data_IF_916417474922
#
_entry.id   IF_916417474922
#
_cell.length_a   1.000
_cell.length_b   1.000
_cell.length_c   1.000
_cell.angle_alpha   90.00
_cell.angle_beta   90.00
_cell.angle_gamma   90.00
#
_symmetry.space_group_name_H-M   'P 1'
#
loop_
_entity.id
_entity.type
_entity.pdbx_description
1 polymer ?
#
# COMPACT_ATOMS: atom_id res chain seq x y z
N UNK A 1 1.37 -12.64 12.90
CA UNK A 1 0.83 -14.03 12.45
C UNK A 1 0.78 -15.00 12.95
N UNK A 2 -0.06 -15.98 13.17
CA UNK A 2 -0.49 -16.77 13.86
C UNK A 2 0.30 -17.89 13.67
N UNK A 3 1.00 -17.85 12.37
CA UNK A 3 1.89 -19.33 11.94
C UNK A 3 0.06 -20.17 10.98
N UNK A 4 -0.69 -20.12 11.48
CA UNK A 4 -1.58 -20.87 10.42
C UNK A 4 -1.98 -20.14 8.96
N UNK A 5 -1.78 -21.77 7.84
CA UNK A 5 -1.44 -21.42 6.16
C UNK A 5 -3.26 -20.86 6.27
N UNK A 6 -3.68 -19.57 6.23
CA UNK A 6 -5.28 -19.88 5.73
C UNK A 6 -5.20 -19.97 4.11
N UNK A 7 -6.35 -20.45 3.21
CA UNK A 7 -6.61 -20.38 2.02
C UNK A 7 -8.05 -19.35 1.81
N UNK A 8 -7.37 -18.79 0.97
CA UNK A 8 -8.28 -17.65 0.19
C UNK A 8 -9.20 -17.58 -0.87
N UNK A 9 -9.97 -18.22 -1.26
CA UNK A 9 -10.78 -18.55 -2.49
C UNK A 9 -10.68 -17.07 -3.15
N UNK A 10 -10.29 -16.48 -4.41
CA UNK A 10 -11.11 -15.07 -5.10
C UNK A 10 -10.98 -15.38 -6.37
N UNK A 11 -12.33 -15.03 -7.19
CA UNK A 11 -12.77 -15.23 -8.41
C UNK A 11 -11.81 -14.58 -9.45
N UNK A 12 -11.70 -14.95 -10.21
CA UNK A 12 -10.94 -13.57 -11.66
C UNK A 12 -11.76 -12.24 -11.22
N UNK A 13 -12.90 -12.48 -11.69
CA UNK A 13 -13.67 -10.68 -11.49
C UNK A 13 -13.59 -10.67 -9.87
N UNK A 14 -13.94 -10.91 -9.13
CA UNK A 14 -13.26 -10.30 -7.35
C UNK A 14 -11.89 -10.04 -7.84
N UNK A 15 -10.46 -10.24 -7.98
CA UNK A 15 -9.41 -10.14 -8.43
C UNK A 15 -8.91 -9.06 -9.33
N UNK A 16 -10.09 -8.75 -10.08
CA UNK A 16 -10.17 -7.36 -11.17
C UNK A 16 -10.59 -6.45 -10.35
N UNK A 17 -11.57 -6.49 -9.59
CA UNK A 17 -12.14 -5.54 -8.95
C UNK A 17 -11.47 -4.98 -7.84
N UNK A 18 -10.68 -5.51 -6.91
CA UNK A 18 -10.01 -5.62 -6.25
C UNK A 18 -8.63 -4.65 -6.48
N UNK A 19 -8.14 -5.32 -7.69
CA UNK A 19 -6.86 -4.30 -8.32
C UNK A 19 -7.63 -2.85 -8.90
N UNK A 20 -8.26 -3.04 -9.50
CA UNK A 20 -8.94 -1.61 -9.68
C UNK A 20 -9.46 -0.67 -8.95
N UNK A 21 -9.85 -1.21 -7.66
CA UNK A 21 -9.75 -0.48 -6.77
C UNK A 21 -8.93 0.20 -6.03
N UNK A 22 -7.78 -0.70 -5.94
CA UNK A 22 -6.82 0.11 -5.35
C UNK A 22 -5.89 0.96 -6.27
N UNK A 23 -6.10 0.70 -7.50
CA UNK A 23 -5.49 1.64 -8.78
C UNK A 23 -6.26 2.56 -8.76
N UNK A 24 -7.58 2.62 -9.02
CA UNK A 24 -7.76 4.16 -8.76
C UNK A 24 -8.26 5.16 -7.25
N UNK A 25 -8.08 4.54 -6.75
CA UNK A 25 -8.20 4.77 -4.98
C UNK A 25 -6.62 5.39 -4.48
N UNK A 26 -5.79 4.45 -4.88
CA UNK A 26 -4.40 4.29 -4.32
C UNK A 26 -3.33 5.09 -5.09
N UNK A 27 -3.73 4.48 -5.90
CA UNK A 27 -2.21 4.95 -7.34
C UNK A 27 -3.07 6.41 -7.72
N UNK A 28 -4.19 6.28 -8.17
CA UNK A 28 -5.15 7.55 -8.86
C UNK A 28 -4.76 6.88 -10.56
N UNK A 29 -5.51 7.85 -11.42
CA UNK A 29 -5.69 7.94 -12.91
C UNK A 29 -4.40 8.91 -13.41
N UNK A 30 -3.58 8.87 -14.14
CA UNK A 30 -3.00 9.89 -14.71
C UNK A 30 -2.88 9.22 -16.22
N UNK A 31 -2.59 10.41 -17.16
CA UNK A 31 -1.86 10.29 -17.96
C UNK A 31 -0.57 10.32 -18.20
N UNK A 32 0.62 10.63 -17.35
CA UNK A 32 1.32 10.86 -16.97
C UNK A 32 2.58 9.62 -16.82
N UNK A 33 3.13 8.93 -17.52
CA UNK A 33 3.69 7.73 -17.11
C UNK A 33 4.43 7.70 -15.67
N UNK A 34 4.00 6.45 -14.54
CA UNK A 34 4.23 6.78 -13.34
C UNK A 34 4.76 5.49 -13.03
N UNK A 35 6.30 5.49 -12.25
CA UNK A 35 7.03 4.44 -12.41
C UNK A 35 6.88 4.85 -10.49
N UNK A 36 6.08 2.70 -10.40
CA UNK A 36 5.94 2.37 -8.54
C UNK A 36 7.08 0.91 -8.19
N UNK A 37 7.82 1.81 -7.38
CA UNK A 37 8.43 1.39 -6.34
C UNK A 37 7.72 0.70 -5.35
N UNK A 38 7.46 -1.00 -5.46
CA UNK A 38 6.85 -1.54 -4.42
C UNK A 38 7.59 -2.46 -3.78
N UNK A 39 7.71 -2.25 -2.34
CA UNK A 39 8.47 -3.25 -1.26
C UNK A 39 7.49 -4.24 -0.80
N UNK A 40 7.89 -5.11 -0.73
CA UNK A 40 6.84 -6.06 -0.23
C UNK A 40 8.09 -7.67 0.23
N UNK A 41 7.31 -8.60 1.12
CA UNK A 41 7.71 -9.84 1.40
C UNK A 41 8.11 -10.73 0.02
N UNK A 42 6.81 -10.95 -0.30
CA UNK A 42 6.58 -11.78 -1.48
C UNK A 42 6.23 -10.89 -3.24
N UNK A 43 6.76 -11.24 -3.86
CA UNK A 43 6.18 -10.73 -5.39
C UNK A 43 4.60 -11.35 -5.83
N UNK A 44 3.74 -10.46 -6.19
CA UNK A 44 2.62 -10.68 -6.34
C UNK A 44 1.99 -11.22 -7.80
N UNK A 45 1.63 -11.92 -8.39
CA UNK A 45 1.53 -11.89 -9.65
C UNK A 45 0.17 -10.67 -10.61
N UNK A 46 -0.69 -10.11 -9.23
CA UNK A 46 -1.62 -9.02 -9.23
C UNK A 46 -1.25 -7.66 -9.39
N UNK A 47 0.13 -7.40 -9.02
CA UNK A 47 0.67 -6.03 -9.66
C UNK A 47 1.23 -6.42 -11.38
N UNK A 48 1.98 -7.66 -11.54
CA UNK A 48 1.95 -8.21 -12.67
C UNK A 48 1.30 -7.46 -13.54
N UNK A 49 0.12 -8.06 -13.61
CA UNK A 49 -1.12 -8.27 -14.30
C UNK A 49 -1.62 -6.75 -14.64
N UNK A 50 -1.46 -5.71 -14.17
CA UNK A 50 -1.48 -3.88 -14.31
C UNK A 50 -0.28 -3.64 -14.75
N UNK A 51 0.76 -3.96 -15.37
CA UNK A 51 1.53 -3.22 -15.97
C UNK A 51 1.16 -2.49 -17.46
N UNK A 52 1.58 -0.86 -17.62
CA UNK A 52 1.07 -1.08 -18.95
C UNK A 52 1.91 0.07 -19.46
N UNK A 53 1.53 0.90 -20.54
CA UNK A 53 2.81 2.14 -21.00
C UNK A 53 2.82 3.32 -20.07
N UNK A 54 1.35 3.56 -18.77
CA UNK A 54 1.25 4.30 -18.27
C UNK A 54 1.99 4.37 -17.03
N UNK A 55 2.03 2.75 -16.75
CA UNK A 55 1.61 2.30 -15.13
C UNK A 55 3.45 1.37 -15.07
N UNK A 56 4.26 1.54 -14.50
CA UNK A 56 5.59 0.48 -14.45
C UNK A 56 5.66 0.26 -13.21
N UNK A 57 5.95 -1.11 -12.53
CA UNK A 57 5.80 -1.35 -11.08
C UNK A 57 6.82 -2.36 -10.91
N UNK A 58 7.79 -1.90 -9.97
CA UNK A 58 8.87 -3.12 -10.04
C UNK A 58 8.99 -3.23 -8.22
N UNK A 59 8.89 -4.28 -8.31
CA UNK A 59 9.29 -5.32 -6.55
C UNK A 59 10.58 -5.31 -6.40
N UNK A 60 10.16 -4.61 -5.38
CA UNK A 60 11.81 -4.87 -4.30
C UNK A 60 11.37 -5.28 -2.64
N UNK A 61 12.23 -6.71 -2.75
CA UNK A 61 12.50 -8.10 -1.77
C UNK A 61 12.52 -6.90 -0.39
N UNK A 62 11.61 -6.78 0.62
CA UNK A 62 12.36 -6.34 2.07
C UNK A 62 13.28 -7.07 3.12
N UNK A 63 13.25 -8.42 2.24
CA UNK A 63 14.50 -9.28 3.27
C UNK A 63 15.62 -9.27 2.84
N UNK A 64 16.05 -8.41 1.78
CA UNK A 64 17.49 -7.67 1.05
C UNK A 64 17.79 -6.26 1.58
N UNK A 65 18.64 -6.27 1.64
CA UNK A 65 19.25 -5.03 2.47
C UNK A 65 18.90 -3.96 1.58
N UNK A 66 18.36 -2.17 1.59
CA UNK A 66 18.60 -1.06 1.18
C UNK A 66 19.52 -1.17 -0.10
N UNK A 67 20.74 -0.92 0.78
CA UNK A 67 21.91 -0.98 -0.27
C UNK A 67 21.71 -2.09 -1.74
N UNK A 68 21.24 -3.46 -1.71
CA UNK A 68 21.25 -3.81 -2.57
C UNK A 68 19.97 -3.37 -3.85
N UNK A 69 19.24 -2.75 -3.40
CA UNK A 69 18.12 -2.08 -4.06
C UNK A 69 18.47 -0.81 -4.55
N UNK A 70 19.65 -0.12 -4.08
CA UNK A 70 19.58 1.33 -4.24
C UNK A 70 20.35 1.57 -5.67
N UNK A 71 20.75 0.91 -7.01
CA UNK A 71 20.98 1.25 -8.03
C UNK A 71 20.01 0.99 -8.77
N UNK A 72 19.12 0.09 -8.46
CA UNK A 72 17.81 -0.28 -9.19
C UNK A 72 16.85 1.01 -9.00
N UNK A 73 16.86 1.05 -7.54
CA UNK A 73 16.31 2.77 -7.28
C UNK A 73 16.34 3.86 -8.17
N UNK A 74 18.15 3.91 -8.40
CA UNK A 74 18.49 5.12 -9.24
C UNK A 74 18.09 5.13 -10.20
N UNK A 75 18.14 3.61 -11.00
CA UNK A 75 17.51 3.53 -12.59
C UNK A 75 16.07 3.71 -12.76
N UNK A 76 15.46 3.22 -11.92
CA UNK A 76 13.95 3.01 -12.11
C UNK A 76 13.54 4.82 -11.55
N UNK A 77 13.99 5.21 -10.67
CA UNK A 77 13.55 7.04 -10.50
C UNK A 77 12.10 7.23 -10.04
N UNK A 78 11.83 6.37 -8.94
CA UNK A 78 9.89 5.63 -9.35
C UNK A 78 9.19 7.27 -8.49
N UNK A 79 8.16 7.33 -9.35
CA UNK A 79 7.26 8.51 -8.88
C UNK A 79 6.49 8.71 -7.60
N UNK A 80 6.20 7.09 -7.16
CA UNK A 80 5.60 6.29 -6.35
C UNK A 80 6.16 5.18 -5.33
N UNK A 81 6.30 5.37 -4.10
CA UNK A 81 7.22 4.38 -2.87
C UNK A 81 5.74 3.58 -2.49
N UNK A 82 5.52 2.31 -2.50
CA UNK A 82 4.80 1.87 -1.89
C UNK A 82 5.61 0.95 -0.80
N UNK A 83 5.42 1.37 0.21
CA UNK A 83 6.26 0.41 1.65
C UNK A 83 5.40 0.53 2.90
N UNK A 84 5.99 -0.12 3.62
CA UNK A 84 6.13 -0.37 5.23
C UNK A 84 6.84 1.23 5.92
N UNK A 85 6.57 1.62 6.70
CA UNK A 85 6.97 2.73 7.34
C UNK A 85 8.20 2.21 7.50
N UNK A 86 8.77 1.28 8.27
CA UNK A 86 10.17 1.10 8.56
C UNK A 86 11.33 0.85 7.57
N UNK A 87 10.97 0.63 6.63
CA UNK A 87 11.19 0.19 5.10
C UNK A 87 11.33 1.70 4.27
N UNK A 88 10.51 2.67 4.81
CA UNK A 88 10.48 3.78 3.68
C UNK A 88 11.23 4.73 5.14
N UNK A 89 11.83 4.37 6.37
CA UNK A 89 12.98 5.34 6.98
C UNK A 89 14.22 4.49 6.65
N UNK A 90 14.57 3.62 6.52
CA UNK A 90 15.68 2.94 5.41
C UNK A 90 16.05 3.42 4.43
N UNK A 91 15.25 3.98 3.68
CA UNK A 91 15.16 4.69 2.30
C UNK A 91 15.46 5.62 2.75
N UNK A 92 14.72 6.89 3.58
CA UNK A 92 15.37 8.18 4.08
C UNK A 92 16.87 8.22 4.34
N UNK A 93 17.67 7.12 5.14
CA UNK A 93 18.37 6.75 5.74
C UNK A 93 19.68 6.58 4.58
N UNK A 94 19.51 5.75 3.57
CA UNK A 94 19.90 5.27 2.80
C UNK A 94 20.59 6.44 1.61
N UNK A 95 18.97 7.76 1.56
CA UNK A 95 19.58 8.82 0.72
C UNK A 95 19.92 10.04 1.45
N UNK A 96 20.36 9.94 2.68
CA UNK A 96 21.40 10.91 3.26
C UNK A 96 22.89 10.72 3.01
N UNK A 97 23.10 9.22 2.60
CA UNK A 97 24.51 8.64 1.92
C UNK A 97 24.50 8.81 1.05
N UNK A 98 23.30 8.87 0.15
CA UNK A 98 22.99 9.05 -1.72
C UNK A 98 22.34 9.90 -1.92
N UNK A 99 22.84 10.95 -2.61
CA UNK A 99 21.30 12.27 -3.01
C UNK A 99 20.39 11.25 -3.91
N UNK A 100 19.22 11.05 -3.98
CA UNK A 100 18.14 10.93 -4.64
C UNK A 100 18.05 12.32 -5.46
N UNK A 101 18.13 11.45 -6.45
CA UNK A 101 18.05 13.00 -8.36
C UNK A 101 16.73 13.04 -8.81
N UNK A 102 15.70 12.09 -8.07
CA UNK A 102 14.01 12.42 -8.46
C UNK A 102 13.13 12.78 -7.86
N UNK A 103 11.72 13.14 -8.41
CA UNK A 103 10.77 13.69 -7.40
C UNK A 103 9.80 12.50 -7.30
N UNK A 104 9.58 12.69 -5.56
CA UNK A 104 8.29 11.42 -5.73
C UNK A 104 7.19 12.55 -5.35
N UNK A 105 5.90 11.69 -5.98
CA UNK A 105 4.97 12.35 -6.15
C UNK A 105 4.05 11.76 -4.93
N UNK A 106 4.34 10.91 -4.96
CA UNK A 106 3.60 9.80 -4.00
C UNK A 106 4.15 9.07 -2.96
N UNK A 107 4.28 8.69 -1.87
CA UNK A 107 4.62 7.52 -0.52
C UNK A 107 2.91 7.05 0.14
N UNK A 108 2.91 5.78 -0.29
CA UNK A 108 1.86 4.86 0.36
C UNK A 108 2.66 3.93 1.56
N UNK A 109 1.71 4.27 2.51
CA UNK A 109 2.21 3.28 3.53
C UNK A 109 1.15 1.92 3.79
N UNK A 110 1.77 0.44 3.92
CA UNK A 110 1.37 -0.48 3.57
C UNK A 110 1.87 -0.97 4.89
N UNK A 111 0.87 -2.29 5.16
CA UNK A 111 1.60 -3.19 5.92
C UNK A 111 2.32 -3.22 7.27
N UNK A 112 2.23 -1.82 7.96
CA UNK A 112 2.72 -1.90 9.49
C UNK A 112 1.93 -0.59 10.11
N UNK A 113 1.94 -0.38 10.95
CA UNK A 113 1.40 0.67 11.41
C UNK A 113 2.22 2.13 11.46
N UNK A 114 1.99 3.24 10.77
CA UNK A 114 2.44 4.28 10.75
C UNK A 114 1.90 5.31 11.70
N UNK A 115 3.28 5.27 12.72
CA UNK A 115 3.09 6.20 13.90
C UNK A 115 2.97 7.47 13.43
N UNK A 116 2.80 8.39 14.71
CA UNK A 116 3.06 10.04 14.24
C UNK A 116 4.03 10.42 14.18
N UNK A 117 5.40 9.76 14.51
CA UNK A 117 6.81 9.98 13.93
C UNK A 117 7.33 10.01 13.34
N UNK A 118 7.08 8.78 12.64
CA UNK A 118 7.54 8.44 11.40
C UNK A 118 6.04 8.98 10.32
N UNK A 119 5.09 9.09 10.75
CA UNK A 119 4.66 10.39 9.37
C UNK A 119 5.40 11.60 9.50
N UNK A 120 5.36 12.02 10.20
CA UNK A 120 6.30 13.58 10.55
C UNK A 120 7.38 13.35 9.78
N UNK A 121 8.47 12.34 10.17
CA UNK A 121 9.92 12.34 9.44
C UNK A 121 9.39 12.04 7.90
N UNK A 122 8.71 11.24 7.60
CA UNK A 122 8.56 10.90 6.04
C UNK A 122 8.32 11.84 5.08
N UNK A 123 7.22 12.72 5.76
CA UNK A 123 6.18 13.88 5.39
C UNK A 123 7.59 15.11 4.77
N UNK A 124 8.34 15.28 6.04
CA UNK A 124 8.84 16.00 6.40
C UNK A 124 10.15 15.95 5.20
N UNK A 125 10.47 14.73 4.93
CA UNK A 125 11.56 14.27 4.10
C UNK A 125 11.26 14.43 2.48
N UNK A 126 10.05 13.79 2.35
CA UNK A 126 9.60 13.64 1.06
C UNK A 126 8.67 15.12 0.68
N UNK A 127 8.48 16.06 1.21
CA UNK A 127 7.63 17.52 1.51
C UNK A 127 6.28 17.03 1.17
N UNK A 128 5.63 15.70 0.79
CA UNK A 128 4.87 15.34 0.74
C UNK A 128 3.66 14.91 1.88
N UNK A 129 2.61 14.60 2.01
CA UNK A 129 1.59 13.79 2.95
C UNK A 129 1.56 12.54 2.47
N UNK A 130 1.86 11.57 3.80
CA UNK A 130 1.87 9.87 3.48
C UNK A 130 0.49 9.54 2.96
N UNK A 131 0.25 8.87 2.42
CA UNK A 131 -1.02 8.09 2.16
C UNK A 131 -0.85 6.86 2.92
N UNK A 132 -2.07 6.40 3.51
CA UNK A 132 -2.48 5.20 3.79
C UNK A 132 -3.26 3.66 3.33
N UNK A 133 -2.66 2.41 3.35
CA UNK A 133 -3.86 1.55 2.98
C UNK A 133 -3.62 0.60 4.38
N UNK A 134 -4.82 0.33 4.12
CA UNK A 134 -5.25 -0.72 5.17
C UNK A 134 -6.19 -1.75 4.66
N UNK A 135 -4.76 -2.60 4.65
CA UNK A 135 -5.18 -3.75 3.60
C UNK A 135 -4.67 -5.57 4.34
N UNK A 136 -5.73 -6.52 4.05
CA UNK A 136 -5.17 -7.97 4.77
C UNK A 136 -5.54 -8.72 3.70
N UNK A 137 -5.45 -10.34 3.61
CA UNK A 137 -5.97 -11.12 3.02
C UNK A 137 -7.39 -11.85 2.32
N UNK A 138 -7.90 -11.06 3.23
CA UNK A 138 -9.67 -10.03 3.54
C UNK A 138 -10.02 -9.62 2.61
N UNK A 139 -9.19 -8.42 1.87
CA UNK A 139 -9.67 -7.19 1.47
C UNK A 139 -8.64 -6.00 1.73
N UNK A 140 -9.32 -5.14 0.63
CA UNK A 140 -8.61 -3.63 0.80
C UNK A 140 -9.40 -2.75 1.49
N UNK A 141 -9.64 -3.01 2.78
CA UNK A 141 -10.46 -2.34 3.81
C UNK A 141 -9.99 -0.83 3.93
N UNK A 142 -9.41 -0.19 3.48
CA UNK A 142 -9.49 1.70 4.23
C UNK A 142 -8.08 2.32 3.16
N UNK A 143 -8.16 3.35 3.30
CA UNK A 143 -7.25 4.14 2.33
C UNK A 143 -7.52 5.72 2.77
N UNK A 144 -6.52 6.55 2.55
CA UNK A 144 -6.64 7.81 2.65
C UNK A 144 -7.16 8.65 1.30
N UNK A 145 -8.04 9.15 2.18
CA UNK A 145 -9.05 9.92 0.79
C UNK A 145 -7.81 11.15 0.80
N UNK A 146 -8.40 12.23 -0.62
CA UNK A 146 -7.97 13.03 -0.71
C UNK A 146 -7.69 14.57 -0.10
N UNK A 147 -8.05 14.65 1.27
CA UNK A 147 -8.21 15.02 2.17
C UNK A 147 -6.96 14.84 3.00
N UNK A 148 -6.68 13.98 2.99
CA UNK A 148 -5.69 13.36 4.36
C UNK A 148 -6.14 12.21 5.22
N UNK A 149 -7.27 11.57 5.24
CA UNK A 149 -8.46 11.27 6.35
C UNK A 149 -7.98 9.49 5.96
N UNK A 150 -7.73 8.68 6.49
CA UNK A 150 -8.26 7.31 5.95
C UNK A 150 -9.19 6.86 6.41
N UNK A 151 -9.86 6.57 5.58
CA UNK A 151 -11.69 5.87 5.61
C UNK A 151 -11.81 4.69 5.40
N UNK A 152 -12.83 3.91 5.73
CA UNK A 152 -13.13 2.75 5.42
C UNK A 152 -13.77 2.87 4.28
N UNK A 153 -13.49 1.78 3.16
CA UNK A 153 -14.16 1.83 1.57
C UNK A 153 -15.54 0.88 2.25
N UNK A 154 -16.18 1.61 2.52
CA UNK A 154 -17.72 1.56 2.63
C UNK A 154 -18.56 1.38 1.46
N UNK A 155 -18.28 1.52 0.19
CA UNK A 155 -19.10 1.57 -0.83
C UNK A 155 -18.86 -0.28 -0.97
N UNK A 156 -17.93 -0.93 -0.52
CA UNK A 156 -18.30 -2.49 -0.90
C UNK A 156 -17.88 -3.07 0.61
N UNK A 157 -17.84 -2.93 1.62
CA UNK A 157 -17.90 -3.45 2.72
C UNK A 157 -19.14 -2.80 3.97
N UNK A 158 -19.35 -3.35 4.39
CA UNK A 158 -20.69 -2.85 6.00
C UNK A 158 -19.19 -3.44 6.76
N UNK A 159 -18.72 -2.25 7.64
CA UNK A 159 -18.27 -1.86 9.00
C UNK A 159 -18.99 -1.60 9.93
N UNK A 160 -19.63 -2.81 11.12
CA UNK A 160 -20.14 -2.56 12.71
C UNK A 160 -18.83 -2.46 13.52
N UNK A 161 -19.19 -1.72 13.93
CA UNK A 161 -18.31 -1.44 15.41
C UNK A 161 -18.93 -2.08 16.62
N UNK A 162 -17.63 -3.53 17.43
CA UNK A 162 -18.08 -3.67 18.54
C UNK A 162 -16.88 -2.98 19.96
N UNK A 163 -17.92 -2.58 20.22
CA UNK A 163 -17.08 -1.34 21.54
C UNK A 163 -16.47 -2.10 22.72
N UNK A 164 -14.97 -1.79 22.59
CA UNK A 164 -14.55 -2.30 24.08
C UNK A 164 -14.59 -1.31 24.64
N UNK A 165 -14.46 -0.21 24.49
CA UNK A 165 -14.50 0.87 25.58
C UNK A 165 -14.80 2.29 24.96
N UNK A 166 -14.61 3.50 25.13
CA UNK A 166 -15.17 4.79 24.81
C UNK A 166 -13.85 5.30 23.47
N UNK A 167 -12.42 4.54 23.42
CA UNK A 167 -11.93 4.81 22.13
C UNK A 167 -11.25 3.60 21.47
N UNK A 168 -12.08 2.43 21.85
CA UNK A 168 -11.43 1.42 21.02
C UNK A 168 -12.87 0.33 20.77
N UNK A 169 -12.49 -0.21 19.35
CA UNK A 169 -13.60 -1.07 19.00
C UNK A 169 -12.67 -2.52 17.97
N UNK A 170 -14.03 -3.50 18.19
CA UNK A 170 -13.11 -4.39 17.30
C UNK A 170 -14.16 -4.16 16.13
N UNK A 171 -13.45 -3.70 14.81
CA UNK A 171 -14.36 -3.86 13.57
C UNK A 171 -14.82 -5.52 13.22
N UNK A 172 -15.95 -5.55 12.80
CA UNK A 172 -16.89 -5.94 12.30
C UNK A 172 -17.07 -5.92 10.74
N UNK A 173 -16.21 -7.24 9.62
CA UNK A 173 -16.18 -6.55 8.40
C UNK A 173 -17.10 -7.41 7.83
N UNK A 174 -18.17 -6.94 6.73
CA UNK A 174 -18.66 -7.60 5.92
C UNK A 174 -18.39 -7.27 4.31
N UNK A 175 -17.71 -8.03 3.51
CA UNK A 175 -17.43 -7.91 2.18
C UNK A 175 -18.76 -8.14 1.46
N UNK A 176 -19.70 -7.16 1.05
CA UNK A 176 -20.62 -7.36 -0.07
C UNK A 176 -20.41 -7.28 -1.29
N UNK A 177 -18.56 -7.83 -1.56
CA UNK A 177 -18.86 -8.07 -3.32
C UNK A 177 -18.55 -9.28 -3.49
N UNK A 178 -17.72 -9.66 -2.09
CA UNK A 178 -16.97 -11.34 -2.30
C UNK A 178 -17.85 -12.47 -1.96
N UNK A 179 -18.40 -12.77 -3.25
CA UNK A 179 -19.32 -14.15 -3.50
C UNK A 179 -18.81 -15.66 -3.43
N UNK A 180 -17.32 -15.20 -3.87
CA UNK A 180 -16.37 -16.82 -3.46
C UNK A 180 -16.33 -17.48 -2.96
N UNK A 181 -15.77 -16.75 -1.54
CA UNK A 181 -15.79 -16.97 -0.16
C UNK A 181 -16.40 -15.49 0.56
N UNK A 182 -17.59 -15.66 0.95
CA UNK A 182 -18.03 -14.72 1.72
C UNK A 182 -17.70 -14.82 3.44
N UNK A 183 -17.08 -13.39 3.36
CA UNK A 183 -16.40 -13.16 4.94
C UNK A 183 -17.10 -11.97 6.30
N UNK A 184 -17.18 -12.25 6.63
CA UNK A 184 -18.04 -11.57 7.57
C UNK A 184 -17.23 -11.53 9.17
#
# INVERSE_FOLDING_TARGET
TSGNRGIFLVSESERAAWVAAVLVRVIGVSLKQRKVAFFLRANSELYESVRSNLLEFQYFNIFQPMETHWEELLRLKPSIIVAQPSVIIELIIQSERDYIPWSIEKIISVAEVLTPKDEQIISTWARIKVDQVYQCTEGFLAHTCSKGNLHWNSDFMLVEKEWLNENQYIPRITDLKRTTQPIV
#
